data_IF_180048541608
#
_entry.id   IF_180048541608
#
_cell.length_a   1.000
_cell.length_b   1.000
_cell.length_c   1.000
_cell.angle_alpha   90.00
_cell.angle_beta   90.00
_cell.angle_gamma   90.00
#
_symmetry.space_group_name_H-M   'P 1'
#
loop_
_entity.id
_entity.type
_entity.pdbx_description
1 polymer ?
#
# COMPACT_ATOMS: atom_id res chain seq x y z
N UNK A 1 17.96 9.48 -11.44
CA UNK A 1 17.80 10.67 -10.72
C UNK A 1 18.65 11.53 -11.31
N UNK A 2 18.67 11.50 -12.53
CA UNK A 2 19.58 12.46 -13.40
C UNK A 2 19.74 13.55 -13.65
N UNK A 3 17.90 14.18 -13.69
CA UNK A 3 17.71 15.69 -13.64
C UNK A 3 18.32 16.21 -12.03
N UNK A 4 18.17 15.78 -11.22
CA UNK A 4 17.84 16.03 -9.70
C UNK A 4 19.98 15.98 -9.35
N UNK A 5 20.51 14.96 -9.95
CA UNK A 5 22.14 15.17 -10.17
C UNK A 5 22.67 15.90 -10.77
N UNK A 6 22.50 16.52 -11.90
CA UNK A 6 22.42 17.90 -12.35
C UNK A 6 22.35 18.79 -12.19
N UNK A 7 21.59 19.45 -10.93
CA UNK A 7 20.90 20.32 -9.86
C UNK A 7 19.87 20.72 -10.82
N UNK A 8 18.93 20.05 -12.10
CA UNK A 8 17.75 20.82 -12.45
C UNK A 8 16.31 19.85 -11.67
N UNK A 9 16.67 20.26 -10.38
CA UNK A 9 15.50 20.04 -9.36
C UNK A 9 13.99 20.73 -10.24
N UNK A 10 13.51 21.22 -10.68
CA UNK A 10 12.16 21.83 -11.21
C UNK A 10 11.58 20.43 -11.94
N UNK A 11 12.66 20.29 -13.14
CA UNK A 11 12.32 19.05 -13.88
C UNK A 11 12.18 17.71 -13.08
N UNK A 12 12.87 17.50 -12.19
CA UNK A 12 12.81 16.65 -11.60
C UNK A 12 11.76 16.54 -10.66
N UNK A 13 11.35 17.16 -9.73
CA UNK A 13 9.76 17.46 -9.40
C UNK A 13 8.65 17.42 -10.15
N UNK A 14 8.95 17.93 -11.70
CA UNK A 14 7.83 17.72 -12.49
C UNK A 14 7.26 16.45 -13.00
N UNK A 15 8.70 15.59 -13.03
CA UNK A 15 8.33 14.46 -13.72
C UNK A 15 7.85 13.35 -12.17
N UNK A 16 8.25 13.62 -11.14
CA UNK A 16 7.88 12.63 -10.06
C UNK A 16 6.71 13.13 -9.92
N UNK A 17 5.63 13.93 -9.86
CA UNK A 17 4.58 14.61 -9.75
C UNK A 17 3.58 14.15 -11.12
N UNK A 18 4.83 14.53 -11.86
CA UNK A 18 3.87 13.38 -12.95
C UNK A 18 3.31 12.25 -12.90
N UNK A 19 4.03 11.24 -12.45
CA UNK A 19 3.97 9.76 -12.43
C UNK A 19 3.21 10.05 -11.02
N UNK A 20 2.31 10.46 -9.93
CA UNK A 20 1.93 10.48 -9.19
C UNK A 20 0.17 10.68 -9.46
N UNK A 21 0.07 10.99 -11.02
CA UNK A 21 -1.12 10.85 -11.69
C UNK A 21 -2.14 9.84 -11.59
N UNK A 22 -3.17 9.56 -11.23
CA UNK A 22 -4.07 8.56 -11.05
C UNK A 22 -3.77 7.50 -12.63
N UNK A 23 -3.94 8.01 -13.67
CA UNK A 23 -3.59 7.57 -14.63
C UNK A 23 -2.16 6.79 -15.12
N UNK A 24 -2.03 7.21 -14.64
CA UNK A 24 0.01 6.56 -15.19
C UNK A 24 0.22 5.12 -14.56
N UNK A 25 -0.53 5.34 -13.14
CA UNK A 25 -0.05 3.53 -12.21
C UNK A 25 -1.10 3.78 -11.27
N UNK A 26 -2.24 3.46 -11.52
CA UNK A 26 -3.40 3.30 -10.35
C UNK A 26 -3.16 1.97 -9.76
N UNK A 27 -3.44 2.16 -8.21
CA UNK A 27 -3.03 1.68 -7.40
C UNK A 27 -1.95 1.17 -6.88
N UNK A 28 -0.90 1.74 -7.80
CA UNK A 28 0.30 1.54 -6.78
C UNK A 28 1.17 2.91 -5.96
N UNK A 29 1.82 2.72 -4.90
CA UNK A 29 2.31 3.57 -3.96
C UNK A 29 3.80 4.02 -4.47
N UNK A 30 4.52 3.39 -5.19
CA UNK A 30 5.91 3.47 -5.61
C UNK A 30 5.65 5.01 -5.98
N UNK A 31 5.25 5.06 -7.26
CA UNK A 31 5.49 7.19 -7.26
C UNK A 31 5.30 7.88 -6.57
N UNK A 32 4.24 7.82 -5.55
CA UNK A 32 4.24 9.10 -4.04
C UNK A 32 5.10 8.76 -3.30
N UNK A 33 5.98 7.63 -2.89
CA UNK A 33 6.88 7.10 -2.33
C UNK A 33 8.35 7.72 -3.24
N UNK A 34 8.79 7.89 -4.52
CA UNK A 34 9.81 8.82 -4.90
C UNK A 34 9.04 9.98 -4.82
N UNK A 35 8.37 10.73 -5.22
CA UNK A 35 7.80 11.77 -4.96
C UNK A 35 8.11 12.39 -3.74
N UNK A 36 7.99 12.13 -2.62
CA UNK A 36 7.63 12.17 -1.26
C UNK A 36 9.55 12.18 -1.02
N UNK A 37 10.11 11.12 -1.38
CA UNK A 37 11.99 11.23 -1.18
C UNK A 37 12.59 12.66 -2.13
N UNK A 38 12.06 12.65 -3.37
CA UNK A 38 12.72 13.97 -3.79
C UNK A 38 12.12 15.67 -2.93
N UNK A 39 10.99 15.44 -2.73
CA UNK A 39 10.64 16.49 -2.06
C UNK A 39 11.14 16.47 -0.61
N UNK A 40 11.17 15.59 -0.06
CA UNK A 40 12.29 16.12 0.88
C UNK A 40 13.86 16.56 0.62
N UNK A 41 14.62 15.42 -0.18
CA UNK A 41 15.62 16.43 -0.49
C UNK A 41 15.79 17.65 -1.11
N UNK A 42 14.64 17.84 -1.69
CA UNK A 42 15.10 19.32 -1.71
C UNK A 42 14.87 20.00 -0.74
N UNK A 43 14.32 20.37 0.39
CA UNK A 43 13.95 20.41 1.79
C UNK A 43 12.18 21.37 1.83
N UNK A 44 11.31 20.57 1.07
CA UNK A 44 9.54 20.37 0.73
C UNK A 44 9.17 19.70 1.63
N UNK A 45 9.61 19.57 2.83
CA UNK A 45 9.43 18.41 3.98
C UNK A 45 7.87 18.54 4.24
N UNK A 46 6.78 19.31 4.27
CA UNK A 46 5.11 19.30 4.25
C UNK A 46 4.65 18.90 3.15
N UNK A 47 5.26 18.84 2.17
CA UNK A 47 4.82 18.40 0.96
C UNK A 47 5.21 16.99 0.81
N UNK A 48 6.41 17.10 1.31
CA UNK A 48 6.98 15.47 1.18
C UNK A 48 6.29 14.47 2.24
N UNK A 49 5.60 15.17 3.01
CA UNK A 49 5.01 14.07 4.57
C UNK A 49 3.63 13.81 3.88
N UNK A 50 3.07 15.00 2.99
CA UNK A 50 1.91 14.68 2.28
C UNK A 50 1.89 13.61 1.49
N UNK A 51 2.76 13.93 0.82
CA UNK A 51 3.14 12.87 -0.76
C UNK A 51 3.14 11.31 -0.11
N UNK A 52 4.18 11.35 1.11
CA UNK A 52 4.47 9.80 2.21
C UNK A 52 3.15 9.26 2.65
N UNK A 53 2.15 9.81 3.18
CA UNK A 53 0.69 10.07 3.77
C UNK A 53 -0.49 9.36 2.41
N UNK A 54 -0.21 9.95 1.47
CA UNK A 54 -0.90 9.85 0.29
C UNK A 54 -0.25 8.13 -0.31
N UNK A 55 1.05 7.83 -0.16
CA UNK A 55 1.61 6.78 -0.85
C UNK A 55 1.04 5.45 0.44
N UNK A 56 0.90 5.27 2.00
CA UNK A 56 0.68 4.79 2.64
C UNK A 56 -0.99 4.57 2.58
N UNK A 57 -1.80 5.35 2.24
CA UNK A 57 -3.15 5.02 1.52
C UNK A 57 -3.20 4.07 0.60
N UNK A 58 -2.31 3.54 0.01
CA UNK A 58 -2.13 2.60 -0.97
C UNK A 58 -1.80 1.80 -0.84
N UNK A 59 -1.86 0.07 -1.32
CA UNK A 59 -1.05 -1.37 -0.80
C UNK A 59 0.10 -1.16 -0.98
N UNK A 60 0.37 -1.44 0.83
CA UNK A 60 2.35 -1.51 1.18
C UNK A 60 2.97 -2.14 0.39
N UNK A 61 2.49 -3.32 -0.04
CA UNK A 61 2.99 -3.78 -0.86
C UNK A 61 3.26 -3.26 -1.62
N UNK A 62 2.99 -2.36 -2.64
CA UNK A 62 3.60 -1.53 -4.08
C UNK A 62 4.06 -0.35 -3.34
N UNK A 63 5.27 -0.38 -2.73
CA UNK A 63 5.88 1.11 -1.76
C UNK A 63 7.40 1.06 -2.34
N UNK A 64 7.73 -0.51 -2.88
CA UNK A 64 8.98 -0.73 -3.22
C UNK A 64 9.70 -0.68 -2.70
N UNK A 65 9.45 -0.18 -1.30
CA UNK A 65 10.85 0.00 0.03
C UNK A 65 9.71 -0.64 1.11
N UNK A 66 10.43 -0.36 2.45
CA UNK A 66 10.25 -1.01 3.82
C UNK A 66 9.41 -0.16 3.70
N UNK A 67 7.75 -0.54 4.60
CA UNK A 67 6.77 0.40 5.40
C UNK A 67 7.23 1.68 5.86
N UNK A 68 7.91 1.35 7.25
CA UNK A 68 9.04 2.25 8.35
C UNK A 68 9.90 3.44 7.77
N UNK A 69 10.46 3.47 6.26
CA UNK A 69 11.10 3.90 5.74
C UNK A 69 9.59 5.47 4.80
N UNK A 70 8.87 5.06 4.25
CA UNK A 70 7.69 5.77 4.39
C UNK A 70 7.04 6.37 5.82
N UNK A 71 6.56 5.88 6.53
CA UNK A 71 6.19 6.34 7.50
C UNK A 71 6.80 7.18 8.53
N UNK A 72 8.65 7.08 8.31
CA UNK A 72 9.41 7.93 8.56
C UNK A 72 9.06 9.53 8.37
N UNK A 73 8.62 9.58 6.93
CA UNK A 73 8.29 10.81 6.04
C UNK A 73 7.55 11.27 6.56
N UNK A 74 6.25 10.05 6.71
CA UNK A 74 4.95 10.64 7.47
C UNK A 74 4.61 10.94 8.39
N UNK A 75 5.43 11.12 8.87
CA UNK A 75 5.64 11.18 11.06
C UNK A 75 4.02 10.58 10.94
N UNK A 76 4.37 8.80 10.90
CA UNK A 76 3.03 7.76 11.28
C UNK A 76 4.13 6.81 12.20
N UNK A 77 3.12 6.75 13.43
CA UNK A 77 4.06 5.48 14.43
C UNK A 77 3.18 4.48 14.08
N UNK A 78 3.22 2.97 14.37
CA UNK A 78 2.65 1.77 14.10
C UNK A 78 1.11 1.86 14.08
N UNK A 79 0.50 3.27 14.62
CA UNK A 79 -1.16 3.37 14.76
C UNK A 79 -1.71 2.43 13.37
N UNK A 80 -1.52 2.58 12.13
CA UNK A 80 -2.05 2.42 11.46
C UNK A 80 -1.70 0.65 11.03
N UNK A 81 -0.67 0.32 11.43
CA UNK A 81 -0.51 -1.50 11.49
C UNK A 81 -1.78 -2.01 12.36
N UNK A 82 -1.63 -1.55 13.76
CA UNK A 82 -2.54 -1.64 14.75
C UNK A 82 -4.24 -1.49 14.12
N UNK A 83 -4.61 -0.62 12.93
CA UNK A 83 -5.54 -0.76 12.70
C UNK A 83 -5.64 -1.78 11.75
N UNK A 84 -5.01 -1.76 10.47
CA UNK A 84 -4.88 -2.91 9.99
C UNK A 84 -5.10 -4.29 10.32
N UNK A 85 -4.58 -4.60 11.81
CA UNK A 85 -4.52 -5.76 12.61
C UNK A 85 -5.81 -5.98 13.28
N UNK A 86 -6.67 -5.05 13.61
CA UNK A 86 -8.20 -4.81 14.05
C UNK A 86 -9.09 -4.95 12.86
N UNK A 87 -9.06 -4.37 11.99
CA UNK A 87 -9.72 -4.48 10.61
C UNK A 87 -10.30 -6.47 10.08
N UNK A 88 -9.31 -7.04 10.41
CA UNK A 88 -8.82 -8.45 10.10
C UNK A 88 -9.57 -9.34 10.83
N UNK A 89 -9.39 -8.70 12.13
CA UNK A 89 -10.51 -9.27 13.66
C UNK A 89 -12.09 -9.84 12.92
N UNK A 90 -12.43 -10.97 13.58
CA UNK A 90 -14.03 -11.37 13.83
C UNK A 90 -15.00 -9.72 13.56
N UNK A 91 -14.04 -9.45 14.72
CA UNK A 91 -14.83 -7.60 15.14
C UNK A 91 -15.14 -6.85 13.77
N UNK A 92 -13.84 -6.49 13.31
CA UNK A 92 -13.50 -5.82 12.23
C UNK A 92 -14.35 -6.56 11.45
N UNK A 93 -14.70 -7.28 11.02
CA UNK A 93 -15.51 -7.68 9.88
C UNK A 93 -17.27 -7.75 9.78
N UNK A 94 -17.56 -7.85 11.31
CA UNK A 94 -18.69 -7.46 11.80
C UNK A 94 -19.22 -6.38 11.37
N UNK A 95 -18.14 -5.39 11.84
CA UNK A 95 -18.46 -4.01 11.60
C UNK A 95 -18.85 -3.19 10.29
N UNK A 96 -18.03 -3.97 9.37
CA UNK A 96 -18.03 -3.76 7.56
C UNK A 96 -19.18 -4.06 7.29
N UNK A 97 -19.58 -5.52 8.12
CA UNK A 97 -21.26 -5.86 7.43
C UNK A 97 -22.26 -4.97 8.10
N UNK A 98 -22.06 -4.61 9.48
CA UNK A 98 -23.22 -3.85 10.10
C UNK A 98 -23.14 -2.48 8.83
N UNK A 99 -22.28 -1.55 8.51
CA UNK A 99 -21.90 -0.79 7.10
C UNK A 99 -22.48 -1.42 6.01
N UNK A 100 -22.78 -2.14 6.03
CA UNK A 100 -23.71 -2.85 4.21
C UNK A 100 -22.45 -3.60 3.63
N UNK A 101 -21.49 -3.60 3.77
CA UNK A 101 -20.04 -3.88 2.80
C UNK A 101 -21.22 -5.25 2.24
N UNK A 102 -20.76 -5.50 0.81
CA UNK A 102 -20.87 -7.38 0.20
C UNK A 102 -20.27 -7.58 0.71
N UNK A 103 -20.29 -9.27 1.07
CA UNK A 103 -19.38 -10.36 1.60
C UNK A 103 -18.33 -10.55 1.03
N UNK A 104 -18.43 -10.38 -0.40
CA UNK A 104 -16.92 -10.19 -1.23
C UNK A 104 -16.40 -9.53 -1.41
N UNK A 105 -16.52 -8.34 -0.98
CA UNK A 105 -15.96 -7.24 -0.67
C UNK A 105 -15.55 -6.99 0.36
N UNK A 106 -15.66 -7.53 1.71
CA UNK A 106 -15.16 -7.38 2.81
C UNK A 106 -14.21 -8.43 2.66
N UNK A 107 -14.15 -10.05 1.68
CA UNK A 107 -13.00 -10.69 1.71
C UNK A 107 -11.99 -9.74 0.72
N UNK A 108 -12.09 -8.90 -0.55
CA UNK A 108 -10.95 -8.72 -0.92
C UNK A 108 -10.54 -7.77 -0.29
N UNK A 109 -10.67 -6.58 0.65
CA UNK A 109 -10.42 -6.12 1.44
C UNK A 109 -9.67 -7.14 2.24
N UNK A 110 -10.14 -7.74 3.14
CA UNK A 110 -9.13 -8.70 4.29
C UNK A 110 -7.66 -8.90 3.35
N UNK A 111 -8.06 -9.56 2.32
CA UNK A 111 -6.97 -10.04 1.11
C UNK A 111 -5.99 -9.00 1.21
N UNK A 112 -6.21 -7.70 0.91
CA UNK A 112 -5.69 -6.46 0.79
C UNK A 112 -4.83 -6.02 2.25
N UNK A 113 -5.52 -6.57 3.71
CA UNK A 113 -4.56 -5.63 4.39
C UNK A 113 -3.60 -7.28 4.86
N UNK A 114 -3.82 -8.58 4.76
CA UNK A 114 -2.91 -9.56 4.55
C UNK A 114 -1.51 -9.07 3.73
N UNK A 115 -2.04 -9.09 2.67
CA UNK A 115 -0.87 -8.54 1.43
C UNK A 115 0.04 -7.33 1.99
N UNK A 116 -0.64 -6.39 2.90
CA UNK A 116 -0.13 -5.08 3.51
C UNK A 116 0.62 -5.64 4.76
N UNK A 117 0.04 -6.52 5.40
CA UNK A 117 1.15 -6.71 6.40
C UNK A 117 2.30 -7.87 6.29
N UNK A 118 1.58 -8.55 5.60
CA UNK A 118 2.85 -9.65 4.97
C UNK A 118 3.75 -9.17 4.57
N UNK A 119 3.54 -7.82 3.92
CA UNK A 119 5.20 -6.98 3.27
C UNK A 119 5.53 -6.33 4.29
N UNK A 120 5.10 -5.66 5.73
CA UNK A 120 5.85 -5.17 6.45
C UNK A 120 6.96 -6.74 7.39
N UNK A 121 6.13 -7.89 7.67
CA UNK A 121 6.74 -8.60 7.95
C UNK A 121 7.72 -9.50 7.30
N UNK A 122 7.40 -9.72 6.00
CA UNK A 122 8.30 -10.62 4.98
C UNK A 122 7.59 -12.34 5.28
N UNK A 123 6.04 -12.32 5.54
CA UNK A 123 5.39 -13.14 6.04
C UNK A 123 4.52 -13.64 5.06
N UNK A 124 4.87 -13.02 3.53
CA UNK A 124 4.04 -13.85 2.53
C UNK A 124 3.67 -15.34 2.62
N UNK A 125 4.28 -16.20 3.11
CA UNK A 125 4.43 -17.41 2.76
C UNK A 125 2.72 -18.00 4.11
N UNK A 126 3.52 -17.74 5.23
CA UNK A 126 2.22 -17.79 6.19
C UNK A 126 0.75 -17.39 5.50
N UNK A 127 0.70 -16.24 5.19
CA UNK A 127 -0.44 -15.69 4.50
C UNK A 127 -0.94 -15.86 3.22
N UNK A 128 -0.81 -16.95 2.47
CA UNK A 128 -1.02 -17.35 0.99
C UNK A 128 -2.30 -17.78 1.21
N UNK A 129 -2.66 -19.04 2.33
CA UNK A 129 -3.31 -19.51 2.12
C UNK A 129 -4.95 -19.42 2.38
N UNK A 130 -4.66 -17.98 3.38
CA UNK A 130 -5.94 -17.40 3.73
C UNK A 130 -6.00 -16.29 2.63
N UNK A 131 -5.38 -15.75 2.21
CA UNK A 131 -5.26 -14.51 0.45
C UNK A 131 -6.21 -15.73 -0.06
N UNK A 132 -5.85 -16.76 -0.29
CA UNK A 132 -6.29 -17.80 -1.39
C UNK A 132 -7.83 -17.53 -1.16
N UNK A 133 -8.02 -18.08 0.17
CA UNK A 133 -9.59 -18.11 0.81
C UNK A 133 -10.19 -17.03 0.40
N UNK A 134 -9.88 -15.55 0.85
CA UNK A 134 -10.29 -14.58 0.38
C UNK A 134 -10.71 -13.96 -0.81
N UNK A 135 -9.91 -14.78 -1.67
CA UNK A 135 -9.93 -14.44 -3.42
C UNK A 135 -11.53 -15.59 -3.87
N UNK A 136 -11.44 -16.97 -2.91
CA UNK A 136 -12.48 -17.89 -2.93
C UNK A 136 -13.63 -17.56 -2.83
N UNK A 137 -13.80 -17.16 -1.26
CA UNK A 137 -14.98 -16.51 -0.57
C UNK A 137 -15.54 -15.47 -1.80
N UNK A 138 -14.61 -14.14 -2.23
CA UNK A 138 -15.53 -13.32 -3.98
C UNK A 138 -15.00 -13.76 -4.98
N UNK A 139 -15.65 -15.34 -4.87
CA UNK A 139 -15.86 -15.98 -6.31
C UNK A 139 -14.57 -15.73 -7.25
N UNK A 140 -13.64 -15.62 -6.96
CA UNK A 140 -12.39 -15.51 -7.72
C UNK A 140 -11.23 -16.56 -7.70
N UNK A 141 -12.40 -17.85 -8.03
CA UNK A 141 -11.54 -18.72 -7.81
C UNK A 141 -10.64 -19.44 -8.82
N UNK A 142 -10.01 -18.51 -9.96
CA UNK A 142 -8.93 -18.54 -10.69
C UNK A 142 -7.50 -17.75 -10.06
N UNK A 143 -7.88 -17.04 -9.53
CA UNK A 143 -7.20 -15.88 -8.63
C UNK A 143 -6.73 -16.92 -7.28
N UNK A 144 -7.43 -17.48 -6.63
CA UNK A 144 -7.40 -18.37 -5.46
C UNK A 144 -6.74 -19.39 -5.58
N UNK A 145 -6.75 -20.11 -7.19
CA UNK A 145 -5.92 -21.12 -7.40
C UNK A 145 -4.24 -20.43 -7.81
N UNK A 146 -4.25 -19.49 -8.16
CA UNK A 146 -3.26 -18.71 -8.90
C UNK A 146 -2.14 -18.50 -7.70
N UNK A 147 -2.86 -18.19 -6.72
CA UNK A 147 -2.12 -17.69 -5.29
C UNK A 147 -1.37 -18.86 -4.53
N UNK A 148 -2.36 -19.98 -4.12
CA UNK A 148 -1.68 -21.15 -3.80
C UNK A 148 -0.64 -21.60 -4.56
N UNK A 149 -0.63 -21.82 -5.73
CA UNK A 149 0.00 -22.59 -6.84
C UNK A 149 1.58 -22.42 -6.05
N UNK A 150 2.04 -23.73 -5.66
CA UNK A 150 3.75 -24.16 -5.33
C UNK A 150 3.96 -24.88 -6.42
N UNK A 151 4.95 -24.45 -6.92
CA UNK A 151 5.73 -25.26 -8.25
C UNK A 151 6.31 -27.16 -7.38
#
# INVERSE_FOLDING_TARGET
MNHFERGDHVSALVTAEFYTKKENFPGFARPFVFNAVLLLKVGRCLEAKDAARGALKLPWWTLGCKYEEVAEIAEWEDEQIERIKEKITERGREEDLMKGKPLAQIALDEAAFLMDLASVKGTWDDSVDRIGKCYEEAGLHDIAQFVRYQE
#
